data_IF_362181653391
#
_entry.id   IF_362181653391
#
_cell.length_a   1.000
_cell.length_b   1.000
_cell.length_c   1.000
_cell.angle_alpha   90.00
_cell.angle_beta   90.00
_cell.angle_gamma   90.00
#
_symmetry.space_group_name_H-M   'P 1'
#
loop_
_entity.id
_entity.type
_entity.pdbx_description
1 polymer ?
#
# COMPACT_ATOMS: atom_id res chain seq x y z
N UNK A 1 -2.63 -9.16 -2.40
CA UNK A 1 -2.22 -8.81 -1.56
C UNK A 1 -1.50 -9.26 -0.50
N UNK A 2 -1.82 -10.10 0.48
CA UNK A 2 -1.27 -10.62 1.64
C UNK A 2 0.32 -11.72 1.03
N UNK A 3 0.44 -11.94 -0.31
CA UNK A 3 1.52 -12.34 -0.50
C UNK A 3 2.66 -11.05 -1.07
N UNK A 4 2.80 -10.44 -1.29
CA UNK A 4 3.39 -9.06 -1.60
C UNK A 4 3.64 -8.53 -0.32
N UNK A 5 3.06 -8.56 0.58
CA UNK A 5 3.68 -8.11 2.13
C UNK A 5 4.25 -8.91 2.48
N UNK A 6 4.32 -10.53 2.21
CA UNK A 6 5.28 -11.44 2.88
C UNK A 6 6.59 -11.50 2.18
N UNK A 7 6.00 -11.77 1.07
CA UNK A 7 7.13 -12.06 0.04
C UNK A 7 8.35 -11.16 -0.56
N UNK A 8 7.58 -10.09 -0.60
CA UNK A 8 8.13 -9.14 -1.22
C UNK A 8 8.59 -7.48 -0.77
N UNK A 9 8.03 -7.33 0.62
CA UNK A 9 7.98 -5.78 1.36
C UNK A 9 9.25 -6.29 2.35
N UNK A 10 10.05 -5.12 2.41
CA UNK A 10 11.39 -5.28 3.22
C UNK A 10 11.20 -4.02 4.04
N UNK A 11 12.03 -3.82 5.21
CA UNK A 11 11.97 -2.82 5.78
C UNK A 11 12.98 -1.83 5.03
N UNK A 12 12.23 -1.02 5.22
CA UNK A 12 13.17 0.31 4.23
C UNK A 12 12.34 0.43 3.08
N UNK A 13 11.59 -0.34 2.84
CA UNK A 13 10.58 -0.36 1.52
C UNK A 13 9.85 1.37 1.40
N UNK A 14 9.66 1.89 0.60
CA UNK A 14 8.68 3.10 0.84
C UNK A 14 7.39 2.63 0.00
N UNK A 15 6.29 3.54 0.91
CA UNK A 15 4.69 3.04 0.64
C UNK A 15 3.88 3.98 -0.23
N UNK A 16 3.53 3.91 -0.95
CA UNK A 16 2.71 5.30 -1.43
C UNK A 16 0.98 5.11 -0.31
N UNK A 17 0.70 6.07 -0.09
CA UNK A 17 -0.56 5.72 1.34
C UNK A 17 -1.91 6.29 0.69
N UNK A 18 -2.87 5.34 -0.08
CA UNK A 18 -3.69 5.72 -0.90
C UNK A 18 -5.07 5.81 0.01
N UNK A 19 -5.87 6.31 -0.26
CA UNK A 19 -6.76 6.69 0.27
C UNK A 19 -7.97 6.17 -0.81
N UNK A 20 -8.68 5.25 -0.62
CA UNK A 20 -9.48 4.39 -1.72
C UNK A 20 -11.28 4.31 -1.64
N UNK A 21 -11.39 4.25 -0.09
CA UNK A 21 -12.85 5.36 -0.09
C UNK A 21 -13.10 6.48 0.48
N UNK A 22 -12.48 6.96 0.07
CA UNK A 22 -12.55 8.99 -0.26
C UNK A 22 -13.12 9.89 -1.59
N UNK A 23 -13.34 10.75 -1.51
CA UNK A 23 -13.94 11.68 -2.42
C UNK A 23 -13.22 13.02 -2.66
N UNK A 24 -11.90 12.70 -3.63
CA UNK A 24 -11.94 11.93 -4.55
C UNK A 24 -10.68 10.91 -3.87
N UNK A 25 -10.65 9.97 -4.28
CA UNK A 25 -9.60 8.71 -3.74
C UNK A 25 -8.38 9.46 -4.44
N UNK A 26 -7.18 8.87 -3.79
CA UNK A 26 -5.90 9.43 -3.99
C UNK A 26 -4.76 9.19 -2.76
N UNK A 27 -3.80 9.37 -3.79
CA UNK A 27 -2.30 9.59 -2.93
C UNK A 27 -2.52 10.66 -2.34
N UNK A 28 -2.34 10.20 -0.91
CA UNK A 28 -1.71 10.81 0.37
C UNK A 28 -0.71 11.65 1.03
N UNK A 29 -0.18 10.21 1.13
CA UNK A 29 1.21 10.45 2.21
C UNK A 29 2.12 9.42 1.74
N UNK A 30 3.77 9.30 2.23
CA UNK A 30 4.43 8.29 2.01
C UNK A 30 4.24 7.92 3.58
N UNK A 31 4.30 6.45 3.70
CA UNK A 31 5.08 5.46 5.07
C UNK A 31 5.99 4.65 4.53
N UNK A 32 6.61 3.68 5.56
CA UNK A 32 7.75 3.52 5.12
C UNK A 32 7.66 2.11 6.10
N UNK A 33 8.44 0.75 5.58
CA UNK A 33 8.18 -0.51 5.82
C UNK A 33 8.98 -0.27 7.38
N UNK A 34 8.52 -0.57 8.16
CA UNK A 34 9.22 -0.27 9.46
C UNK A 34 9.48 -2.21 10.17
N UNK A 35 8.87 -2.62 9.93
CA UNK A 35 8.28 -4.19 10.50
C UNK A 35 8.33 -4.81 8.95
N UNK A 36 9.14 -5.83 8.91
CA UNK A 36 8.40 -7.00 7.42
C UNK A 36 7.20 -8.18 8.03
N UNK A 37 6.40 -8.86 7.48
CA UNK A 37 5.76 -9.42 7.42
C UNK A 37 5.53 -10.25 8.75
N UNK A 38 4.25 -10.33 9.13
CA UNK A 38 3.96 -11.69 10.47
C UNK A 38 2.79 -11.87 11.05
N UNK A 39 2.08 -12.61 11.08
CA UNK A 39 1.22 -13.13 11.58
C UNK A 39 0.04 -12.11 11.72
N UNK A 40 -1.21 -11.54 11.43
CA UNK A 40 -1.77 -10.67 11.36
C UNK A 40 -2.51 -11.49 12.89
N UNK A 41 -2.47 -10.61 14.06
CA UNK A 41 -3.38 -11.09 15.69
C UNK A 41 -4.70 -10.58 15.46
N UNK A 42 -5.49 -10.20 14.60
CA UNK A 42 -6.97 -9.34 14.30
C UNK A 42 -7.14 -10.94 14.05
N UNK A 43 -6.61 -11.85 12.85
CA UNK A 43 -7.44 -12.98 12.17
C UNK A 43 -8.02 -13.96 13.53
N UNK A 44 -7.19 -14.02 14.74
CA UNK A 44 -7.38 -15.17 15.72
C UNK A 44 -8.56 -14.86 16.71
N UNK A 45 -8.30 -13.09 16.82
CA UNK A 45 -9.80 -12.80 17.73
C UNK A 45 -11.50 -12.93 17.42
N UNK A 46 -12.07 -13.59 17.63
CA UNK A 46 -13.29 -13.50 17.30
C UNK A 46 -14.31 -11.99 17.34
N UNK A 47 -13.57 -11.19 18.06
CA UNK A 47 -14.23 -10.25 18.05
C UNK A 47 -13.82 -9.09 16.99
N UNK A 48 -13.01 -9.47 16.64
CA UNK A 48 -12.15 -8.72 15.53
C UNK A 48 -12.96 -8.85 14.08
N UNK A 49 -13.48 -7.71 13.46
CA UNK A 49 -14.33 -8.04 11.81
C UNK A 49 -13.49 -8.87 11.19
N UNK A 50 -11.89 -8.96 11.29
CA UNK A 50 -11.03 -9.55 10.02
C UNK A 50 -10.70 -10.99 10.74
N UNK A 51 -11.65 -11.52 11.91
CA UNK A 51 -11.38 -13.04 12.59
C UNK A 51 -11.63 -14.14 10.78
N UNK A 52 -10.79 -15.02 11.55
CA UNK A 52 -10.68 -15.72 10.61
C UNK A 52 -10.96 -17.44 11.30
N UNK A 53 -11.81 -17.96 11.22
CA UNK A 53 -11.89 -19.80 11.96
C UNK A 53 -11.27 -20.40 11.56
N UNK A 54 -10.79 -20.62 10.29
CA UNK A 54 -9.76 -21.54 9.97
C UNK A 54 -8.15 -21.43 10.38
N UNK A 55 -7.86 -19.99 10.88
CA UNK A 55 -6.52 -19.73 11.02
C UNK A 55 -6.39 -19.79 12.46
N UNK A 56 -4.99 -20.62 12.85
CA UNK A 56 -4.83 -21.17 13.97
C UNK A 56 -3.06 -20.73 14.36
N UNK A 57 -2.68 -20.64 15.41
CA UNK A 57 -0.95 -19.58 15.82
C UNK A 57 0.13 -20.39 15.33
N UNK A 58 -0.43 -21.82 14.82
CA UNK A 58 0.37 -22.75 14.21
C UNK A 58 0.07 -22.64 12.32
N UNK A 59 -0.67 -22.14 11.97
CA UNK A 59 -0.90 -22.15 10.65
C UNK A 59 -1.60 -20.54 10.54
N UNK A 60 -0.61 -19.20 10.50
CA UNK A 60 -1.79 -18.15 10.34
C UNK A 60 -1.68 -18.40 8.95
N UNK A 61 -3.05 -17.75 7.94
CA UNK A 61 -3.37 -17.49 7.27
C UNK A 61 -3.40 -15.62 6.40
N UNK A 62 -3.03 -15.33 7.40
CA UNK A 62 -3.06 -13.88 7.46
C UNK A 62 -1.77 -12.88 7.47
N UNK A 63 -1.50 -12.18 7.22
CA UNK A 63 0.01 -10.99 7.71
C UNK A 63 -0.58 -9.54 8.04
N UNK A 64 0.48 -8.88 8.28
CA UNK A 64 0.43 -7.64 8.29
C UNK A 64 1.72 -7.31 8.44
N UNK A 65 2.09 -5.89 7.86
CA UNK A 65 3.49 -5.40 8.19
C UNK A 65 3.51 -4.33 9.03
N UNK A 66 3.93 -3.59 9.70
CA UNK A 66 4.10 -2.03 10.49
C UNK A 66 4.53 -1.15 9.32
N UNK A 67 4.07 0.02 9.36
CA UNK A 67 4.42 0.91 8.64
C UNK A 67 4.53 2.13 9.86
N UNK A 68 6.31 2.99 9.48
CA UNK A 68 6.11 4.12 9.82
C UNK A 68 5.20 5.43 8.82
N UNK A 69 5.12 6.61 9.63
CA UNK A 69 4.71 7.86 8.75
C UNK A 69 5.95 8.53 8.29
N UNK A 70 6.23 8.53 7.08
CA UNK A 70 7.28 9.20 6.30
C UNK A 70 6.88 10.58 6.58
N UNK A 71 5.92 10.93 5.30
CA UNK A 71 5.29 12.33 5.23
C UNK A 71 3.66 12.05 4.48
N UNK A 72 3.09 13.34 4.56
CA UNK A 72 2.45 13.81 4.34
C UNK A 72 2.35 14.59 2.53
N UNK A 73 1.79 14.31 1.62
CA UNK A 73 1.60 15.45 0.56
C UNK A 73 0.88 16.66 0.81
N UNK A 74 1.94 17.71 0.37
CA UNK A 74 0.99 19.15 0.47
C UNK A 74 -0.06 19.03 -0.36
N UNK A 75 -0.34 18.34 -1.52
CA UNK A 75 -1.29 18.19 -2.64
C UNK A 75 -1.74 16.88 -2.77
N UNK A 76 -2.96 16.09 -2.52
CA UNK A 76 -2.99 14.60 -2.75
C UNK A 76 -3.22 14.45 -4.29
N UNK A 77 -2.22 13.66 -4.46
CA UNK A 77 -2.56 13.28 -6.14
C UNK A 77 -3.75 12.24 -6.35
N UNK A 78 -5.12 12.61 -7.03
CA UNK A 78 -6.05 11.97 -7.27
C UNK A 78 -6.06 10.74 -8.20
N UNK A 79 -6.81 9.90 -8.06
CA UNK A 79 -7.16 9.08 -9.00
C UNK A 79 -7.51 9.45 -10.76
N UNK A 80 -7.60 10.28 -10.70
CA UNK A 80 -7.87 11.15 -11.89
C UNK A 80 -6.67 11.28 -12.83
N UNK A 81 -6.14 12.59 -11.42
CA UNK A 81 -4.68 13.11 -11.64
C UNK A 81 -3.43 11.97 -11.99
N UNK A 82 -3.63 10.95 -11.64
CA UNK A 82 -2.90 9.85 -11.77
C UNK A 82 -3.04 9.10 -13.22
N UNK A 83 -4.22 9.02 -13.67
CA UNK A 83 -4.80 8.79 -14.79
C UNK A 83 -4.70 9.48 -16.17
N UNK A 84 -4.24 10.73 -15.80
CA UNK A 84 -4.23 11.51 -17.27
C UNK A 84 -2.91 11.41 -17.20
N UNK A 85 -1.69 11.28 -16.49
CA UNK A 85 -0.40 11.09 -16.29
C UNK A 85 -0.19 9.81 -17.28
N UNK A 86 0.35 10.35 -18.30
CA UNK A 86 0.81 8.90 -19.44
C UNK A 86 2.50 8.39 -18.64
N UNK A 87 3.19 8.95 -18.01
CA UNK A 87 4.07 8.45 -17.74
C UNK A 87 3.83 7.16 -16.25
N UNK A 88 2.80 7.44 -15.66
CA UNK A 88 2.17 6.05 -15.29
C UNK A 88 1.52 5.43 -15.77
N UNK A 89 1.52 5.11 -17.10
CA UNK A 89 0.93 4.14 -17.48
C UNK A 89 1.68 2.73 -17.79
N UNK A 90 0.65 1.77 -17.40
CA UNK A 90 1.25 0.20 -16.54
C UNK A 90 1.00 0.67 -15.34
N UNK A 91 1.14 1.36 -14.25
CA UNK A 91 0.71 1.36 -12.71
C UNK A 91 -0.53 0.33 -12.35
N UNK A 92 -0.04 -0.83 -11.85
CA UNK A 92 -1.26 -1.40 -11.66
C UNK A 92 -2.56 -0.61 -10.75
N UNK A 93 -2.66 0.34 -10.15
CA UNK A 93 -3.52 0.69 -9.54
C UNK A 93 -4.27 1.04 -10.69
N UNK A 94 -4.17 1.95 -12.10
CA UNK A 94 -5.00 2.50 -13.14
C UNK A 94 -5.64 1.45 -13.94
N UNK A 95 -5.26 -0.06 -13.62
CA UNK A 95 -5.58 -1.41 -14.34
C UNK A 95 -7.14 -1.37 -14.13
N UNK A 96 -7.93 -1.28 -15.06
CA UNK A 96 -9.53 -1.93 -15.54
C UNK A 96 -9.58 -3.05 -14.33
N UNK A 97 -10.59 -3.16 -13.54
CA UNK A 97 -10.83 -3.98 -12.34
C UNK A 97 -10.04 -4.55 -11.44
N UNK A 98 -8.96 -3.44 -11.17
CA UNK A 98 -8.19 -3.69 -9.88
C UNK A 98 -8.83 -3.54 -9.00
N UNK A 99 -8.67 -4.78 -7.59
CA UNK A 99 -9.17 -4.77 -6.85
C UNK A 99 -8.15 -5.28 -5.03
N UNK A 100 -6.90 -5.44 -5.74
CA UNK A 100 -5.31 -5.35 -4.54
C UNK A 100 -5.13 -4.23 -3.89
N UNK A 101 -5.50 -4.31 -2.64
CA UNK A 101 -5.16 -3.20 -1.55
C UNK A 101 -3.28 -3.13 -1.50
N UNK A 102 -3.05 -4.60 -1.59
CA UNK A 102 -1.23 -3.61 -1.62
C UNK A 102 -0.73 -4.69 -3.26
N UNK A 103 0.31 -3.30 -4.11
CA UNK A 103 0.27 -3.69 -5.25
C UNK A 103 2.13 -3.04 -5.10
N UNK A 104 2.44 -3.72 -5.96
CA UNK A 104 3.74 -3.23 -6.09
C UNK A 104 4.21 -2.10 -6.81
N UNK A 105 4.88 -1.11 -6.62
CA UNK A 105 4.93 0.01 -7.53
C UNK A 105 6.47 0.00 -8.42
N UNK A 106 6.82 0.18 -9.62
CA UNK A 106 7.90 -0.31 -10.18
C UNK A 106 8.63 1.17 -9.94
N UNK A 107 10.16 1.42 -9.88
CA UNK A 107 10.91 2.31 -9.78
C UNK A 107 10.76 3.47 -10.27
N UNK A 108 10.37 3.19 -11.74
CA UNK A 108 10.05 4.67 -12.57
C UNK A 108 8.47 5.29 -12.02
N UNK A 109 8.07 4.37 -12.00
CA UNK A 109 6.28 4.61 -11.69
C UNK A 109 6.49 5.66 -9.99
N UNK A 110 7.24 5.26 -8.78
CA UNK A 110 7.82 5.84 -7.96
C UNK A 110 8.45 7.01 -7.65
N UNK A 111 9.27 7.02 -8.80
CA UNK A 111 10.16 8.59 -8.85
C UNK A 111 9.15 9.76 -9.44
N UNK A 112 8.35 8.88 -10.07
CA UNK A 112 7.70 9.87 -11.10
C UNK A 112 6.47 10.44 -10.10
N UNK A 113 6.38 9.56 -9.18
CA UNK A 113 4.80 10.16 -8.17
C UNK A 113 5.46 11.29 -7.48
N UNK A 114 6.82 10.97 -6.61
CA UNK A 114 7.58 11.31 -5.50
C UNK A 114 7.78 13.12 -6.49
N UNK A 115 8.18 12.84 -7.72
CA UNK A 115 8.19 14.38 -8.39
C UNK A 115 7.32 15.46 -8.24
N UNK A 116 5.99 14.57 -8.38
CA UNK A 116 4.48 15.19 -8.73
C UNK A 116 4.42 15.73 -7.35
N UNK A 117 4.50 14.98 -6.62
CA UNK A 117 4.39 15.16 -4.93
C UNK A 117 5.25 16.42 -4.56
N UNK A 118 6.27 16.91 -5.09
CA UNK A 118 7.18 17.58 -4.71
C UNK A 118 8.40 17.18 -3.71
N UNK A 119 8.39 15.86 -3.76
CA UNK A 119 9.08 15.05 -2.72
C UNK A 119 10.44 14.64 -3.77
N UNK A 120 11.45 14.48 -2.58
CA UNK A 120 12.65 13.84 -2.79
C UNK A 120 12.96 12.66 -2.49
N UNK A 121 13.52 11.60 -3.12
CA UNK A 121 13.84 10.16 -3.27
C UNK A 121 15.13 10.55 -1.25
N UNK A 122 14.87 9.78 -0.53
CA UNK A 122 15.00 9.38 0.71
C UNK A 122 16.28 8.46 0.84
#
# INVERSE_FOLDING_TARGET
ARNFMRDDMKVGDGVLYYHSNSKPPAVVGLARVSREAYPDPTQFDPESPYYDPKATEESPRWVVVDLEFVAKLTEPLSLQDLKEDRKLEGLPLLQRGQRLSVQPVEPRHWRHILKRAGMEEA
#
